data_IF_774053634889
#
_entry.id   IF_774053634889
#
_cell.length_a   1.000
_cell.length_b   1.000
_cell.length_c   1.000
_cell.angle_alpha   90.00
_cell.angle_beta   90.00
_cell.angle_gamma   90.00
#
_symmetry.space_group_name_H-M   'P 1'
#
loop_
_entity.id
_entity.type
_entity.pdbx_description
1 polymer ?
#
# COMPACT_ATOMS: atom_id res chain seq x y z
N UNK A 1 -6.20 47.26 -62.33
CA UNK A 1 -5.57 46.43 -61.70
C UNK A 1 -6.05 46.82 -60.27
N UNK A 2 -6.48 45.12 -60.23
CA UNK A 2 -6.70 44.55 -58.56
C UNK A 2 -5.56 44.43 -57.83
N UNK A 3 -6.24 45.13 -56.33
CA UNK A 3 -4.83 44.73 -55.77
C UNK A 3 -4.76 43.45 -54.79
N UNK A 4 -3.52 42.71 -55.04
CA UNK A 4 -3.53 41.26 -55.13
C UNK A 4 -3.20 42.00 -52.73
N UNK A 5 -4.07 42.10 -52.11
CA UNK A 5 -3.95 42.08 -50.32
C UNK A 5 -3.32 40.85 -50.30
N UNK A 6 -2.13 40.60 -50.00
CA UNK A 6 -1.29 39.85 -49.23
C UNK A 6 -1.62 39.64 -47.95
N UNK A 7 -2.22 38.62 -47.04
CA UNK A 7 -2.86 38.61 -46.18
C UNK A 7 -1.38 38.16 -45.25
N UNK A 8 -1.04 39.35 -44.36
CA UNK A 8 -0.39 39.99 -43.88
C UNK A 8 0.00 38.92 -41.99
N UNK A 9 0.89 37.63 -42.68
CA UNK A 9 1.32 36.07 -41.93
C UNK A 9 2.30 37.18 -40.90
N UNK A 10 1.24 37.72 -39.85
CA UNK A 10 2.23 38.06 -38.67
C UNK A 10 1.48 37.72 -37.17
N UNK A 11 1.24 36.91 -36.56
CA UNK A 11 0.92 37.24 -35.35
C UNK A 11 0.34 38.48 -34.48
N UNK A 12 -0.39 38.74 -34.60
CA UNK A 12 -0.52 40.12 -33.23
C UNK A 12 0.34 39.67 -32.05
N UNK A 13 1.00 40.75 -31.30
CA UNK A 13 1.41 40.71 -29.93
C UNK A 13 0.41 39.82 -29.02
N UNK A 14 -0.94 40.56 -29.30
CA UNK A 14 -1.84 39.78 -28.62
C UNK A 14 -2.29 38.58 -28.58
N UNK A 15 -1.89 37.50 -30.05
CA UNK A 15 -2.52 35.96 -30.24
C UNK A 15 -1.34 35.59 -29.91
N UNK A 16 -0.30 36.21 -29.43
CA UNK A 16 1.17 35.26 -28.86
C UNK A 16 1.15 35.64 -27.29
N UNK A 17 0.55 36.20 -26.41
CA UNK A 17 0.53 36.68 -25.30
C UNK A 17 -0.74 35.40 -25.05
N UNK A 18 -1.94 35.33 -25.94
CA UNK A 18 -2.99 34.34 -25.42
C UNK A 18 -2.73 32.98 -25.86
N UNK A 19 -1.75 32.82 -26.53
CA UNK A 19 -1.06 31.63 -26.73
C UNK A 19 0.34 31.37 -25.95
N UNK A 20 0.64 31.96 -25.18
CA UNK A 20 1.26 31.87 -24.03
C UNK A 20 0.57 30.97 -22.97
N UNK A 21 -0.17 31.78 -22.28
CA UNK A 21 -1.23 31.88 -21.66
C UNK A 21 -1.70 30.61 -21.42
N UNK A 22 -2.59 29.80 -22.83
CA UNK A 22 -2.97 28.65 -22.81
C UNK A 22 -1.67 27.58 -22.75
N UNK A 23 -0.96 27.86 -23.26
CA UNK A 23 0.38 27.46 -22.92
C UNK A 23 1.17 26.89 -22.21
N UNK A 24 0.38 28.12 -20.92
CA UNK A 24 1.43 28.03 -19.21
C UNK A 24 0.29 26.81 -18.83
N UNK A 25 -1.04 27.38 -19.52
CA UNK A 25 -2.02 26.85 -17.87
C UNK A 25 -2.35 24.96 -18.61
N UNK A 26 -2.35 24.62 -19.62
CA UNK A 26 -1.80 23.72 -20.72
C UNK A 26 -0.76 22.79 -19.66
N UNK A 27 0.27 23.23 -19.60
CA UNK A 27 1.60 22.60 -19.28
C UNK A 27 1.90 22.63 -17.84
N UNK A 28 1.32 23.41 -17.14
CA UNK A 28 0.76 23.33 -15.69
C UNK A 28 -0.04 22.16 -15.41
N UNK A 29 -1.27 21.78 -15.83
CA UNK A 29 -1.77 20.52 -15.56
C UNK A 29 -1.75 19.44 -15.95
N UNK A 30 -0.37 19.36 -17.03
CA UNK A 30 0.21 18.02 -17.19
C UNK A 30 1.29 17.43 -16.51
N UNK A 31 2.10 18.62 -15.91
CA UNK A 31 2.58 17.91 -14.89
C UNK A 31 2.02 17.66 -13.58
N UNK A 32 0.61 17.96 -13.15
CA UNK A 32 0.00 17.80 -12.21
C UNK A 32 -0.55 16.85 -12.45
N UNK A 33 -1.22 16.42 -13.06
CA UNK A 33 -1.57 15.48 -13.68
C UNK A 33 -0.56 14.11 -13.75
N UNK A 34 1.23 14.31 -14.37
CA UNK A 34 2.14 13.62 -13.88
C UNK A 34 2.48 13.25 -12.70
N UNK A 35 2.61 13.60 -11.96
CA UNK A 35 2.96 13.80 -10.63
C UNK A 35 2.07 12.99 -9.87
N UNK A 36 0.95 13.00 -10.28
CA UNK A 36 -0.48 12.29 -9.47
C UNK A 36 -0.22 10.89 -10.14
N UNK A 37 -0.47 10.73 -11.72
CA UNK A 37 -0.07 9.48 -11.90
C UNK A 37 0.95 8.73 -11.65
N UNK A 38 1.60 9.28 -11.29
CA UNK A 38 3.39 8.98 -10.64
C UNK A 38 3.17 8.14 -9.34
N UNK A 39 2.39 9.27 -8.75
CA UNK A 39 2.30 8.71 -7.06
C UNK A 39 0.96 7.48 -6.96
N UNK A 40 0.23 7.59 -7.79
CA UNK A 40 -0.99 6.46 -7.86
C UNK A 40 -0.36 5.35 -7.95
N UNK A 41 0.69 5.36 -9.24
CA UNK A 41 1.46 4.22 -9.88
C UNK A 41 2.48 3.30 -8.65
N UNK A 42 3.15 4.07 -8.21
CA UNK A 42 4.32 4.12 -6.86
C UNK A 42 3.36 3.22 -5.79
N UNK A 43 1.58 3.78 -5.42
CA UNK A 43 1.47 3.64 -4.56
C UNK A 43 0.77 2.03 -4.83
N UNK A 44 -0.17 2.14 -6.22
CA UNK A 44 -0.57 0.42 -6.77
C UNK A 44 0.42 -0.36 -6.40
N UNK A 45 2.27 0.05 -7.14
CA UNK A 45 3.24 -1.15 -6.98
C UNK A 45 3.28 -1.63 -5.60
N UNK A 46 3.35 -0.71 -4.32
CA UNK A 46 3.48 -0.81 -3.49
C UNK A 46 2.65 -2.01 -2.63
N UNK A 47 1.31 -1.48 -2.75
CA UNK A 47 -0.12 -2.38 -2.60
C UNK A 47 0.50 -3.93 -3.23
N UNK A 48 0.84 -3.74 -4.54
CA UNK A 48 0.63 -5.44 -5.03
C UNK A 48 1.76 -6.23 -3.90
N UNK A 49 2.99 -5.70 -4.10
CA UNK A 49 4.15 -6.06 -3.45
C UNK A 49 3.40 -6.45 -1.97
N UNK A 50 2.94 -5.83 -1.29
CA UNK A 50 2.72 -5.74 -0.04
C UNK A 50 1.31 -7.60 0.39
N UNK A 51 0.27 -7.35 -0.71
CA UNK A 51 -0.12 -8.61 -0.85
C UNK A 51 0.45 -10.14 -1.41
N UNK A 52 1.66 -9.70 -2.27
CA UNK A 52 2.11 -10.37 -2.36
C UNK A 52 2.84 -11.29 -1.43
N UNK A 53 3.40 -10.48 -0.40
CA UNK A 53 4.09 -11.29 0.36
C UNK A 53 3.16 -11.66 1.68
N UNK A 54 1.76 -10.96 1.53
CA UNK A 54 0.79 -11.36 2.85
C UNK A 54 0.39 -12.93 2.31
N UNK A 55 0.06 -13.51 1.11
CA UNK A 55 0.26 -14.37 0.55
C UNK A 55 1.34 -15.81 0.43
N UNK A 56 1.95 -15.15 0.45
CA UNK A 56 3.02 -15.94 0.66
C UNK A 56 3.33 -16.16 2.26
N UNK A 57 3.07 -15.54 3.46
CA UNK A 57 2.87 -15.33 4.64
C UNK A 57 1.48 -16.64 4.89
N UNK A 58 0.61 -16.53 4.33
CA UNK A 58 -0.68 -17.23 4.33
C UNK A 58 0.13 -18.44 4.27
N UNK A 59 0.35 -18.89 2.63
CA UNK A 59 1.22 -20.27 2.17
C UNK A 59 1.79 -20.97 3.44
N UNK A 60 2.79 -19.98 4.18
CA UNK A 60 3.75 -20.69 4.79
C UNK A 60 2.95 -20.75 6.38
N UNK A 61 1.76 -19.80 6.80
CA UNK A 61 0.83 -20.53 7.70
C UNK A 61 0.19 -22.17 8.00
N UNK A 62 -0.42 -22.30 6.50
CA UNK A 62 -1.08 -23.05 6.06
C UNK A 62 -0.42 -24.69 6.22
N UNK A 63 1.19 -24.59 6.04
CA UNK A 63 1.91 -26.15 6.41
C UNK A 63 1.59 -26.17 7.93
N UNK A 64 1.93 -24.81 8.41
CA UNK A 64 1.75 -25.11 10.45
C UNK A 64 0.96 -26.08 10.86
N UNK A 65 0.97 -26.67 12.17
CA UNK A 65 0.11 -27.60 12.57
C UNK A 65 -0.87 -26.53 13.43
N UNK A 66 -2.15 -26.77 13.31
CA UNK A 66 -3.27 -25.69 14.03
C UNK A 66 -3.27 -25.80 15.19
N UNK A 67 -2.08 -26.83 16.14
CA UNK A 67 -2.17 -26.89 16.97
C UNK A 67 -0.84 -26.07 17.94
N UNK A 68 -0.01 -26.33 17.25
CA UNK A 68 1.22 -24.67 17.43
C UNK A 68 0.98 -23.84 17.05
N UNK A 69 -0.21 -23.13 16.34
CA UNK A 69 -0.85 -21.98 15.84
C UNK A 69 -1.33 -21.69 17.23
N UNK A 70 -2.50 -22.65 17.54
CA UNK A 70 -2.91 -21.97 18.92
C UNK A 70 -2.20 -22.28 20.37
N UNK A 71 -1.09 -22.72 20.53
CA UNK A 71 -0.28 -22.65 21.97
C UNK A 71 0.49 -21.67 21.88
N UNK A 72 1.19 -21.69 20.88
CA UNK A 72 2.79 -20.58 20.91
C UNK A 72 2.23 -19.28 19.32
N UNK A 73 1.65 -19.24 19.52
CA UNK A 73 1.28 -18.19 18.70
C UNK A 73 1.58 -16.47 19.74
N UNK A 74 2.73 -15.67 19.09
CA UNK A 74 3.45 -14.87 19.06
C UNK A 74 2.78 -13.43 18.63
N UNK A 75 2.65 -13.42 17.62
CA UNK A 75 2.48 -12.89 16.03
C UNK A 75 3.97 -13.27 15.18
N UNK A 76 3.81 -12.62 14.36
CA UNK A 76 4.87 -12.66 13.38
C UNK A 76 5.13 -11.32 12.54
N UNK A 77 6.41 -11.05 12.26
CA UNK A 77 6.98 -9.66 11.88
C UNK A 77 7.83 -10.18 10.97
N UNK A 78 7.49 -9.78 9.76
CA UNK A 78 8.11 -9.81 8.54
C UNK A 78 8.93 -8.42 7.81
N UNK A 79 9.61 -8.94 6.96
CA UNK A 79 9.75 -7.75 6.35
C UNK A 79 9.68 -7.84 4.41
N UNK A 80 8.85 -6.74 4.16
CA UNK A 80 8.28 -6.82 2.53
C UNK A 80 9.34 -5.90 1.68
N UNK A 81 10.41 -6.67 0.94
CA UNK A 81 11.50 -5.65 0.14
C UNK A 81 10.89 -4.89 -0.35
N UNK A 82 12.05 -3.75 -0.50
CA UNK A 82 11.41 -2.50 -1.63
C UNK A 82 10.19 -1.44 -0.74
N UNK A 83 9.66 -2.23 0.17
CA UNK A 83 9.11 -0.91 0.86
C UNK A 83 9.03 -0.30 2.40
N UNK A 84 9.02 0.81 2.32
CA UNK A 84 9.88 1.96 3.34
C UNK A 84 8.96 1.58 4.80
N UNK A 85 9.95 1.14 5.97
CA UNK A 85 9.35 0.97 7.01
C UNK A 85 8.95 1.93 7.67
N UNK A 86 7.85 1.82 8.36
CA UNK A 86 7.05 3.18 9.51
C UNK A 86 7.91 3.81 10.19
N UNK A 87 7.77 5.07 10.80
CA UNK A 87 8.69 5.46 11.77
C UNK A 87 8.23 4.88 12.92
N UNK A 88 9.03 4.53 13.48
CA UNK A 88 8.83 3.77 14.89
C UNK A 88 8.27 2.15 15.04
N UNK A 89 8.19 1.72 13.51
CA UNK A 89 8.21 0.17 13.34
C UNK A 89 9.37 -0.54 13.38
N UNK A 90 9.28 -1.66 13.75
CA UNK A 90 10.25 -2.77 13.28
C UNK A 90 10.15 -3.51 12.07
N UNK A 91 9.27 -3.47 11.08
CA UNK A 91 9.43 -4.11 10.19
C UNK A 91 7.94 -3.43 9.61
N UNK A 92 8.17 -3.76 8.20
CA UNK A 92 6.74 -3.74 7.09
C UNK A 92 5.48 -4.49 7.60
N UNK A 93 5.40 -5.73 7.59
CA UNK A 93 4.21 -6.67 8.15
C UNK A 93 4.54 -7.64 9.20
N UNK A 94 3.21 -7.57 9.64
CA UNK A 94 2.43 -8.48 10.61
C UNK A 94 1.62 -9.34 10.99
N UNK A 95 1.68 -10.47 11.30
CA UNK A 95 0.69 -11.16 11.64
C UNK A 95 0.15 -11.11 13.04
N UNK A 96 -1.02 -10.90 13.52
CA UNK A 96 -1.46 -11.08 14.72
C UNK A 96 -2.81 -11.36 14.84
N UNK A 97 -3.08 -11.59 16.03
CA UNK A 97 -4.59 -11.98 16.46
C UNK A 97 -5.44 -11.54 16.31
N UNK A 98 -6.63 -11.65 15.53
CA UNK A 98 -7.53 -10.44 15.54
C UNK A 98 -8.18 -9.86 16.40
N UNK A 99 -7.81 -10.48 17.19
CA UNK A 99 -8.43 -10.05 18.94
C UNK A 99 -7.61 -9.21 19.44
N UNK A 100 -6.48 -8.82 19.18
CA UNK A 100 -5.33 -7.89 19.34
C UNK A 100 -6.02 -6.74 19.21
N UNK A 101 -5.74 -5.40 19.99
CA UNK A 101 -5.94 -4.44 20.13
C UNK A 101 -5.03 -3.60 18.99
N UNK A 102 -3.52 -3.75 19.27
CA UNK A 102 -2.84 -3.69 18.58
C UNK A 102 -2.33 -4.39 17.07
N UNK A 103 -2.45 -4.39 16.44
CA UNK A 103 -1.52 -5.00 15.11
C UNK A 103 -0.22 -5.05 14.82
N UNK A 104 0.18 -4.19 15.49
CA UNK A 104 2.04 -3.76 15.06
C UNK A 104 2.79 -4.42 16.52
N UNK A 105 1.77 -5.47 17.74
CA UNK A 105 2.31 -5.43 18.71
C UNK A 105 2.42 -7.61 18.88
N UNK A 106 3.75 -7.57 18.33
CA UNK A 106 3.62 -9.32 17.90
C UNK A 106 5.07 -9.56 19.27
N UNK A 107 5.18 -9.12 20.64
CA UNK A 107 6.05 -9.30 21.03
C UNK A 107 6.12 -8.89 22.44
N UNK A 108 4.61 -8.11 22.98
CA UNK A 108 4.83 -7.71 24.33
C UNK A 108 4.30 -8.81 24.83
N UNK A 109 4.27 -8.59 26.78
CA UNK A 109 4.34 -9.32 27.64
C UNK A 109 3.39 -8.62 28.79
N UNK A 110 1.94 -9.08 28.99
CA UNK A 110 1.60 -10.22 28.36
C UNK A 110 0.76 -10.21 26.74
N UNK A 111 1.37 -11.96 26.42
CA UNK A 111 1.11 -11.79 24.68
C UNK A 111 -0.28 -11.45 24.24
N UNK A 112 -0.60 -10.47 23.66
CA UNK A 112 -1.91 -10.26 22.94
C UNK A 112 -2.86 -10.49 22.06
N UNK A 113 -1.62 -12.08 21.62
CA UNK A 113 -1.85 -12.53 20.35
C UNK A 113 -2.14 -13.99 20.82
N UNK A 114 -2.29 -14.42 21.58
CA UNK A 114 -3.01 -16.03 22.32
C UNK A 114 -4.07 -16.01 21.89
N UNK A 115 -4.26 -17.40 21.47
CA UNK A 115 -5.39 -18.14 21.62
C UNK A 115 -6.37 -19.20 22.83
N UNK A 116 -7.75 -19.20 22.82
CA UNK A 116 -7.98 -19.95 23.91
C UNK A 116 -7.82 -21.08 23.27
N UNK A 117 -7.39 -21.85 24.32
CA UNK A 117 -6.80 -23.53 23.60
C UNK A 117 -8.19 -24.11 23.56
N UNK A 118 -9.68 -23.22 23.67
CA UNK A 118 -10.53 -23.97 23.18
C UNK A 118 -11.02 -24.00 22.14
N UNK A 119 -10.61 -22.59 21.20
CA UNK A 119 -10.99 -22.32 19.87
C UNK A 119 -10.85 -23.52 18.98
N UNK A 120 -11.53 -23.55 18.38
CA UNK A 120 -11.62 -24.11 16.39
C UNK A 120 -11.42 -23.26 15.46
N UNK A 121 -11.06 -22.23 15.87
CA UNK A 121 -11.27 -20.94 14.42
C UNK A 121 -9.95 -19.94 15.48
N UNK A 122 -9.26 -20.00 14.49
CA UNK A 122 -7.93 -18.93 14.83
C UNK A 122 -7.70 -17.51 13.62
N UNK A 123 -8.56 -16.47 13.55
CA UNK A 123 -8.58 -15.51 12.63
C UNK A 123 -7.02 -14.89 12.66
N UNK A 124 -6.68 -14.76 12.14
CA UNK A 124 -5.47 -14.16 11.79
C UNK A 124 -5.38 -12.81 11.24
N UNK A 125 -4.76 -11.60 11.68
CA UNK A 125 -4.60 -10.51 10.67
C UNK A 125 -3.43 -10.46 10.31
N UNK A 126 -3.19 -10.32 8.81
CA UNK A 126 -2.12 -9.79 7.95
C UNK A 126 -1.94 -8.47 7.76
N UNK A 127 -1.15 -8.12 8.02
CA UNK A 127 -1.32 -6.18 7.75
C UNK A 127 0.45 -5.94 7.55
N UNK A 128 0.36 -5.16 6.55
CA UNK A 128 1.75 -4.24 6.21
C UNK A 128 1.54 -3.07 5.99
N UNK A 129 1.96 -2.51 6.31
CA UNK A 129 2.44 -1.07 6.69
C UNK A 129 3.03 -0.39 5.79
N UNK A 130 3.46 0.80 5.11
CA UNK A 130 4.26 1.43 4.61
C UNK A 130 4.33 2.63 4.30
N UNK A 131 5.46 3.67 4.26
CA UNK A 131 5.38 5.17 4.08
C UNK A 131 5.83 5.29 2.31
N UNK A 132 4.83 5.84 2.18
CA UNK A 132 5.56 6.63 0.46
C UNK A 132 5.28 7.85 0.55
N UNK A 133 5.79 8.75 -0.96
CA UNK A 133 5.29 10.03 -0.78
C UNK A 133 4.09 11.20 -0.88
N UNK A 134 3.37 10.25 -0.47
CA UNK A 134 1.67 10.80 0.05
C UNK A 134 1.64 10.31 1.51
N UNK A 135 2.34 9.89 2.47
CA UNK A 135 2.49 9.64 3.82
C UNK A 135 2.36 8.04 3.70
N UNK A 136 1.69 7.24 5.15
CA UNK A 136 1.72 5.83 5.70
C UNK A 136 0.49 5.83 4.77
N UNK A 137 0.99 4.45 4.61
CA UNK A 137 -0.42 3.71 4.24
C UNK A 137 -0.71 2.03 4.64
N UNK A 138 -1.15 1.12 4.35
CA UNK A 138 -0.98 0.23 4.71
C UNK A 138 -2.71 -0.72 4.08
N UNK A 139 -2.50 -2.31 4.17
CA UNK A 139 -3.00 -3.35 3.98
C UNK A 139 -3.27 -4.41 4.66
N UNK A 140 -4.57 -4.67 4.95
CA UNK A 140 -4.55 -5.53 5.74
C UNK A 140 -5.56 -6.65 4.88
N UNK A 141 -5.59 -8.30 5.75
CA UNK A 141 -6.00 -9.40 5.41
C UNK A 141 -6.23 -10.11 6.23
N UNK A 142 -7.57 -10.36 6.63
CA UNK A 142 -7.91 -11.68 7.39
C UNK A 142 -7.89 -12.96 7.40
N UNK A 143 -7.31 -13.85 7.70
CA UNK A 143 -7.30 -15.04 7.23
C UNK A 143 -7.57 -15.90 8.45
N UNK A 144 -8.82 -17.17 8.12
CA UNK A 144 -8.79 -17.75 8.73
C UNK A 144 -8.53 -19.37 9.16
N UNK A 145 -7.79 -19.35 10.36
CA UNK A 145 -7.10 -20.70 10.41
C UNK A 145 -8.09 -21.90 11.16
N UNK A 146 -8.74 -23.01 10.46
CA UNK A 146 -9.54 -23.96 10.98
C UNK A 146 -8.95 -25.50 11.31
N UNK A 147 -9.65 -25.67 12.44
CA UNK A 147 -9.09 -27.35 12.36
C UNK A 147 -9.40 -28.38 11.51
N UNK A 148 -9.01 -28.78 11.10
CA UNK A 148 -9.11 -29.81 9.34
C UNK A 148 -9.28 -31.19 9.87
N UNK A 149 -9.11 -31.44 11.55
CA UNK A 149 -9.26 -33.09 11.86
C UNK A 149 -8.23 -33.92 10.92
N UNK A 150 -7.17 -33.84 11.35
CA UNK A 150 -6.16 -35.09 11.15
C UNK A 150 -5.85 -35.66 12.47
#
# INVERSE_FOLDING_TARGET
MKPHLTPRSGLSLVELMISMVILAIGLSTLFDSMITSKRVNDRATNQAKAYEEIQAQIESLQYMPFDSVRRDFKGIAFDVQGLRIPEGAVTCGTVTNLANPNPDDTATAPNPNKFNLSDQVLPLRFRVAWVDENGPAWVETVFVVTNRGF
#
